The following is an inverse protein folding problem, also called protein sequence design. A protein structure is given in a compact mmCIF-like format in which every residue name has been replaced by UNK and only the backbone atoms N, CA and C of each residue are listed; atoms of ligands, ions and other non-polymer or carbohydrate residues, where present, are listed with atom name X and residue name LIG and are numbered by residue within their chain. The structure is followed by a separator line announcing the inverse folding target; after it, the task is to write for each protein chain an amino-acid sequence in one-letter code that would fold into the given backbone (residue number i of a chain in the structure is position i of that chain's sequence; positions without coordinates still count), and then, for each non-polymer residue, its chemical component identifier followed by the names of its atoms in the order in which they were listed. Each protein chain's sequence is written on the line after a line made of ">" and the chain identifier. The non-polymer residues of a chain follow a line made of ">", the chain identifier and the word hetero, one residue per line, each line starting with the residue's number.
data_IF_934721623860
#
_entry.id   IF_934721623860
#
_cell.length_a   1.000
_cell.length_b   1.000
_cell.length_c   1.000
_cell.angle_alpha   90.00
_cell.angle_beta   90.00
_cell.angle_gamma   90.00
#
_symmetry.space_group_name_H-M   'P 1'
#
loop_
_entity.id
_entity.type
_entity.pdbx_description
1 polymer ?
#
# COMPACT_ATOMS: atom_id res chain seq x y z
N UNK A 1 3.97 -7.60 -20.44
CA UNK A 1 3.87 -5.87 -19.07
C UNK A 1 2.38 -6.47 -18.92
N UNK A 2 2.50 -6.14 -17.15
CA UNK A 2 1.43 -6.37 -16.46
C UNK A 2 0.72 -5.17 -16.04
N UNK A 3 -0.13 -4.46 -16.02
CA UNK A 3 -0.47 -3.27 -15.58
C UNK A 3 -1.47 -3.43 -14.27
N UNK A 4 -1.12 -2.24 -13.22
CA UNK A 4 -1.64 -2.39 -11.66
C UNK A 4 -2.24 -0.73 -11.80
N UNK A 5 -3.34 -0.74 -11.53
CA UNK A 5 -4.01 0.32 -11.02
C UNK A 5 -4.25 0.42 -9.58
N UNK A 6 -3.18 1.20 -8.95
CA UNK A 6 -3.98 1.17 -7.20
C UNK A 6 -5.32 2.38 -7.37
N UNK A 7 -5.65 1.98 -6.08
CA UNK A 7 -7.17 2.78 -5.77
C UNK A 7 -8.37 3.16 -6.98
N UNK A 8 -8.31 2.13 -7.62
CA UNK A 8 -9.40 2.26 -8.58
C UNK A 8 -10.90 1.64 -8.52
N UNK A 9 -10.75 1.15 -7.12
CA UNK A 9 -12.00 0.20 -6.94
C UNK A 9 -12.40 1.40 -5.94
N UNK A 10 -13.52 2.20 -6.48
CA UNK A 10 -14.29 3.15 -5.30
C UNK A 10 -14.57 2.83 -4.13
N UNK A 11 -15.48 3.15 -3.16
CA UNK A 11 -15.82 2.69 -1.66
C UNK A 11 -17.21 2.33 -2.16
N UNK A 12 -17.64 1.28 -1.54
CA UNK A 12 -19.34 0.99 -1.66
C UNK A 12 -20.27 1.79 -2.10
N UNK A 13 -20.29 2.98 -1.30
CA UNK A 13 -21.20 4.00 -1.47
C UNK A 13 -21.53 4.38 -2.89
N UNK A 14 -20.48 4.36 -3.66
CA UNK A 14 -19.87 5.17 -4.69
C UNK A 14 -20.30 3.97 -5.81
N UNK A 15 -19.89 2.55 -5.81
CA UNK A 15 -20.02 1.53 -6.98
C UNK A 15 -20.73 1.67 -7.82
N UNK A 16 -22.22 1.71 -7.71
CA UNK A 16 -23.31 1.71 -8.20
C UNK A 16 -23.78 2.70 -9.31
N UNK A 17 -22.86 3.90 -9.04
CA UNK A 17 -22.73 4.87 -9.85
C UNK A 17 -21.56 5.00 -10.90
N UNK A 18 -20.45 4.12 -10.28
CA UNK A 18 -19.23 3.72 -10.87
C UNK A 18 -19.10 3.32 -12.18
N UNK A 19 -20.41 2.16 -12.35
CA UNK A 19 -20.23 1.55 -13.47
C UNK A 19 -20.96 2.23 -14.43
N UNK A 20 -22.08 2.99 -14.46
CA UNK A 20 -22.35 3.94 -15.29
C UNK A 20 -21.83 5.74 -15.48
N UNK A 21 -20.52 5.52 -14.76
CA UNK A 21 -19.60 6.99 -15.20
C UNK A 21 -18.72 5.94 -15.58
N UNK A 22 -18.17 4.66 -15.56
CA UNK A 22 -17.24 4.16 -16.82
C UNK A 22 -17.64 4.60 -18.33
N UNK A 23 -18.92 3.58 -18.12
CA UNK A 23 -19.63 3.82 -19.71
C UNK A 23 -19.54 5.29 -20.28
N UNK A 24 -19.91 6.05 -19.58
CA UNK A 24 -20.38 7.72 -19.88
C UNK A 24 -19.20 8.48 -20.36
N UNK A 25 -18.22 8.02 -19.29
CA UNK A 25 -17.08 8.97 -19.54
C UNK A 25 -15.85 8.70 -19.58
N UNK A 26 -15.45 7.09 -19.37
CA UNK A 26 -14.61 6.43 -19.80
C UNK A 26 -14.39 5.31 -21.09
N UNK A 27 -14.05 5.78 -21.84
CA UNK A 27 -13.99 5.19 -23.36
C UNK A 27 -13.16 3.87 -23.41
N UNK A 28 -12.18 4.32 -22.82
CA UNK A 28 -11.25 3.38 -23.10
C UNK A 28 -10.74 2.27 -22.35
N UNK A 29 -11.01 2.56 -21.05
CA UNK A 29 -11.61 1.61 -19.50
C UNK A 29 -12.59 1.17 -20.13
N UNK A 30 -13.53 1.42 -20.76
CA UNK A 30 -15.16 0.98 -20.77
C UNK A 30 -14.94 -0.11 -21.73
N UNK A 31 -14.54 -0.08 -22.65
CA UNK A 31 -13.65 -1.11 -24.21
C UNK A 31 -12.98 -2.09 -23.57
N UNK A 32 -11.84 -1.96 -22.78
CA UNK A 32 -10.93 -2.85 -21.78
C UNK A 32 -11.39 -3.59 -21.52
N UNK A 33 -12.28 -3.46 -20.21
CA UNK A 33 -13.29 -4.31 -19.48
C UNK A 33 -14.59 -5.12 -20.51
N UNK A 34 -15.04 -4.75 -21.15
CA UNK A 34 -15.51 -5.30 -22.57
C UNK A 34 -15.16 -5.98 -22.67
N UNK A 35 -13.95 -6.04 -22.98
CA UNK A 35 -13.31 -7.06 -24.25
C UNK A 35 -12.33 -7.98 -23.27
N UNK A 36 -12.16 -7.79 -22.05
CA UNK A 36 -11.52 -8.76 -21.11
C UNK A 36 -12.33 -10.13 -20.31
N UNK A 37 -11.71 -11.02 -20.26
CA UNK A 37 -12.31 -11.94 -18.95
C UNK A 37 -12.34 -11.19 -17.42
N UNK A 38 -12.88 -11.27 -17.14
CA UNK A 38 -12.89 -10.35 -15.47
C UNK A 38 -12.95 -11.48 -14.51
N UNK A 39 -11.91 -11.84 -13.40
CA UNK A 39 -12.24 -12.23 -12.55
C UNK A 39 -12.06 -11.20 -11.21
N UNK A 40 -12.43 -11.86 -9.75
CA UNK A 40 -12.36 -10.73 -8.85
C UNK A 40 -12.19 -11.62 -7.84
N UNK A 41 -11.07 -10.95 -6.70
CA UNK A 41 -10.69 -11.58 -6.24
C UNK A 41 -10.84 -10.56 -4.51
N UNK A 42 -11.23 -11.18 -3.44
CA UNK A 42 -11.19 -10.28 -1.52
C UNK A 42 -9.73 -10.91 -1.47
N UNK A 43 -8.89 -9.54 -1.14
CA UNK A 43 -7.67 -9.42 -0.87
C UNK A 43 -7.72 -9.58 0.60
N UNK A 44 -7.06 -10.46 1.60
CA UNK A 44 -7.15 -10.40 2.85
C UNK A 44 -5.92 -9.92 3.72
N UNK A 45 -6.01 -8.46 3.54
CA UNK A 45 -5.32 -7.24 3.72
C UNK A 45 -4.16 -8.07 5.22
N UNK A 46 -5.10 -8.48 6.21
CA UNK A 46 -4.45 -9.18 7.76
C UNK A 46 -3.67 -10.05 7.18
N UNK A 47 -4.02 -11.09 6.62
CA UNK A 47 -2.81 -12.02 6.56
C UNK A 47 -1.35 -11.77 5.33
N UNK A 48 -1.32 -10.63 4.62
CA UNK A 48 -0.40 -10.31 3.76
C UNK A 48 -0.01 -9.25 4.18
N UNK A 49 -0.95 -8.38 5.10
CA UNK A 49 0.03 -7.22 5.90
C UNK A 49 0.48 -5.91 5.03
N UNK A 50 -0.03 -6.10 3.69
CA UNK A 50 -0.21 -4.98 2.52
C UNK A 50 -1.43 -4.95 1.77
N UNK A 51 -1.26 -3.94 1.07
CA UNK A 51 -2.43 -3.54 0.11
C UNK A 51 -2.20 -4.54 -1.06
N UNK A 52 -3.36 -4.59 -1.99
CA UNK A 52 -3.61 -5.50 -2.73
C UNK A 52 -2.70 -5.12 -3.64
N UNK A 53 -2.47 -4.18 -4.44
CA UNK A 53 -1.78 -3.75 -5.55
C UNK A 53 0.13 -3.71 -4.93
N UNK A 54 -0.14 -3.37 -3.52
CA UNK A 54 2.02 -3.76 -3.18
C UNK A 54 2.27 -5.59 -3.32
N UNK A 55 0.59 -5.99 -2.88
CA UNK A 55 1.29 -7.55 -3.34
C UNK A 55 1.35 -8.25 -4.39
N UNK A 56 0.34 -7.57 -5.32
CA UNK A 56 0.98 -7.62 -6.84
C UNK A 56 1.62 -7.48 -7.50
N UNK A 57 2.44 -6.38 -6.80
CA UNK A 57 4.05 -5.40 -7.39
C UNK A 57 5.10 -6.73 -7.08
N UNK A 58 5.02 -7.81 -6.30
CA UNK A 58 5.74 -8.63 -5.79
C UNK A 58 5.71 -9.81 -6.19
N UNK A 59 4.21 -10.31 -6.25
CA UNK A 59 3.59 -11.87 -6.32
C UNK A 59 2.50 -11.84 -7.13
N UNK A 60 2.43 -13.00 -7.92
CA UNK A 60 1.31 -13.32 -9.03
C UNK A 60 0.34 -13.69 -8.58
N UNK A 61 -0.53 -13.56 -9.09
CA UNK A 61 -1.99 -13.60 -8.50
C UNK A 61 -2.77 -14.87 -8.30
N UNK A 62 -1.92 -15.76 -9.22
CA UNK A 62 -2.06 -17.36 -8.73
C UNK A 62 -1.56 -18.04 -7.38
N UNK A 63 -0.65 -17.03 -7.00
CA UNK A 63 -0.02 -17.15 -5.11
C UNK A 63 -0.81 -16.68 -4.78
N UNK A 64 -1.97 -16.32 -4.65
CA UNK A 64 -3.04 -15.90 -3.53
C UNK A 64 -3.68 -17.32 -3.07
N UNK A 65 -3.00 -17.34 -1.76
CA UNK A 65 -3.53 -19.03 -0.84
C UNK A 65 -1.99 -19.67 -1.14
N UNK A 66 -0.93 -19.37 -1.37
CA UNK A 66 -0.03 -20.18 -1.45
C UNK A 66 0.53 -19.77 -0.14
N UNK A 67 0.83 -20.93 0.85
CA UNK A 67 2.03 -20.44 1.84
C UNK A 67 3.37 -20.56 1.56
N UNK A 68 3.91 -18.80 1.91
CA UNK A 68 4.48 -18.74 2.04
C UNK A 68 5.65 -18.93 3.10
N UNK A 69 6.09 -19.57 2.80
CA UNK A 69 7.34 -19.68 4.33
C UNK A 69 8.63 -18.72 4.14
N UNK A 70 8.52 -18.47 5.35
CA UNK A 70 10.15 -17.78 5.86
C UNK A 70 11.52 -18.53 5.66
N UNK A 71 11.81 -18.38 5.16
CA UNK A 71 13.29 -19.04 5.58
C UNK A 71 14.07 -18.76 6.47
N UNK A 72 14.90 -19.67 7.37
CA UNK A 72 16.05 -19.05 8.02
C UNK A 72 16.64 -18.02 7.87
N UNK A 73 16.63 -16.33 8.23
CA UNK A 73 16.86 -14.90 8.09
C UNK A 73 18.08 -15.14 9.39
N UNK A 74 19.03 -14.69 8.33
CA UNK A 74 20.26 -14.03 9.89
C UNK A 74 19.97 -12.79 10.38
N UNK A 75 19.27 -11.63 9.46
CA UNK A 75 19.59 -10.34 9.90
C UNK A 75 17.83 -9.86 8.96
N UNK A 76 16.98 -9.18 10.15
CA UNK A 76 15.68 -9.08 9.53
C UNK A 76 15.75 -7.82 8.61
N UNK A 77 15.26 -6.85 7.73
CA UNK A 77 15.33 -6.17 6.71
C UNK A 77 13.96 -5.23 6.92
N UNK A 78 13.70 -4.14 7.74
CA UNK A 78 12.57 -3.50 7.97
C UNK A 78 12.49 -2.16 7.26
N UNK A 79 11.79 -1.63 6.74
CA UNK A 79 11.46 0.00 6.11
C UNK A 79 10.92 0.17 7.43
N UNK A 80 11.64 1.64 7.65
CA UNK A 80 11.13 3.25 8.52
C UNK A 80 10.36 4.15 7.74
N UNK A 81 9.00 4.22 8.01
CA UNK A 81 8.99 5.48 6.90
C UNK A 81 8.58 6.53 8.78
N UNK A 82 8.42 7.44 8.28
CA UNK A 82 8.60 9.15 9.18
C UNK A 82 7.15 10.26 8.69
N UNK A 83 6.22 9.85 9.59
CA UNK A 83 5.10 10.38 9.74
C UNK A 83 4.21 11.27 10.34
N UNK A 84 3.35 11.71 10.26
CA UNK A 84 2.33 12.29 11.30
C UNK A 84 1.38 10.91 11.77
N UNK A 85 1.08 11.03 12.90
CA UNK A 85 0.29 10.21 14.01
C UNK A 85 -0.88 11.19 13.83
N UNK A 86 -2.08 10.74 13.57
CA UNK A 86 -3.20 11.89 13.99
C UNK A 86 -4.29 10.95 14.40
N UNK A 87 -4.87 11.71 15.69
CA UNK A 87 -5.90 11.10 16.22
C UNK A 87 -7.22 11.36 15.91
N UNK A 88 -8.02 10.76 15.08
CA UNK A 88 -10.06 11.12 15.16
C UNK A 88 -10.38 9.85 15.12
N UNK A 89 -11.62 9.94 16.19
CA UNK A 89 -13.00 9.23 16.38
C UNK A 89 -12.23 7.87 17.03
N UNK A 90 -11.14 8.00 17.65
CA UNK A 90 -10.58 6.94 18.36
C UNK A 90 -9.61 5.92 17.10
N UNK A 91 -9.19 6.22 16.29
CA UNK A 91 -8.47 5.47 15.10
C UNK A 91 -7.38 6.77 15.13
N UNK A 92 -5.99 6.11 14.73
CA UNK A 92 -4.89 6.62 14.67
C UNK A 92 -4.56 6.25 13.30
N UNK A 93 -4.43 7.47 12.99
CA UNK A 93 -3.91 6.92 11.19
C UNK A 93 -3.06 7.62 11.26
N UNK A 94 -1.70 6.97 10.87
CA UNK A 94 -0.24 7.51 10.18
C UNK A 94 -0.21 8.13 8.53
N UNK A 95 0.20 8.89 8.60
CA UNK A 95 0.46 9.58 6.90
C UNK A 95 1.93 9.71 6.86
N UNK A 96 2.31 9.59 5.60
CA UNK A 96 3.87 9.75 5.67
C UNK A 96 4.12 11.38 5.43
N UNK A 97 5.24 11.96 5.60
CA UNK A 97 5.77 13.04 5.17
C UNK A 97 6.25 12.96 4.32
N UNK A 98 6.31 14.30 3.10
CA UNK A 98 6.79 14.33 2.14
C UNK A 98 8.86 14.51 2.38
N UNK A 99 9.13 13.75 1.13
CA UNK A 99 10.44 13.60 0.66
C UNK A 99 11.38 14.96 1.21
N UNK A 100 10.95 16.25 0.69
CA UNK A 100 11.49 17.44 1.12
C UNK A 100 11.69 17.64 2.85
N UNK A 101 10.72 17.16 3.49
CA UNK A 101 11.34 17.34 4.66
C UNK A 101 12.51 16.54 5.26
N UNK A 102 12.10 15.56 5.13
CA UNK A 102 13.21 14.44 5.40
C UNK A 102 14.94 14.79 4.84
N UNK A 103 14.82 16.03 4.03
CA UNK A 103 16.04 15.99 3.52
C UNK A 103 16.55 17.67 3.95
N UNK A 104 15.48 18.13 5.53
CA UNK A 104 16.16 19.23 6.20
C UNK A 104 17.31 18.70 7.26
N UNK A 105 17.88 20.01 7.56
CA UNK A 105 18.72 20.12 8.59
C UNK A 105 17.97 19.44 9.64
N UNK A 106 16.87 19.93 10.04
CA UNK A 106 16.12 20.26 11.06
C UNK A 106 15.75 18.46 11.42
N UNK A 107 15.25 17.85 10.50
CA UNK A 107 15.57 16.13 10.12
C UNK A 107 17.02 15.15 10.83
N UNK A 108 18.10 15.95 10.27
CA UNK A 108 19.31 15.54 10.37
C UNK A 108 19.12 15.27 11.54
N UNK A 109 18.93 15.90 12.58
CA UNK A 109 19.21 15.94 14.18
C UNK A 109 18.23 15.02 15.08
N UNK A 110 17.04 14.86 14.17
CA UNK A 110 16.15 13.65 14.57
C UNK A 110 16.76 12.26 13.90
N UNK A 111 17.24 12.40 13.37
CA UNK A 111 17.76 11.14 12.44
C UNK A 111 18.68 10.52 12.93
N UNK A 112 19.85 11.67 13.72
CA UNK A 112 20.77 11.26 14.47
C UNK A 112 20.65 10.66 15.75
N UNK A 113 19.57 11.26 16.42
CA UNK A 113 19.59 10.84 17.82
C UNK A 113 18.65 9.26 17.70
N UNK A 114 17.75 9.39 16.90
CA UNK A 114 17.10 7.96 16.54
C UNK A 114 18.35 6.85 16.36
N UNK A 115 19.32 6.97 15.20
CA UNK A 115 20.28 6.31 15.71
C UNK A 115 21.05 6.09 16.47
N UNK A 116 21.35 7.06 17.60
CA UNK A 116 21.26 6.52 18.65
C UNK A 116 20.87 5.77 19.34
N UNK A 117 19.64 5.74 19.57
CA UNK A 117 18.80 5.04 20.42
C UNK A 117 18.93 2.97 19.80
N UNK A 118 18.66 3.49 18.36
CA UNK A 118 19.04 1.77 17.98
C UNK A 118 20.21 1.47 17.81
N UNK A 119 21.39 1.82 18.12
CA UNK A 119 22.40 1.32 18.49
C UNK A 119 23.05 0.83 19.88
N UNK A 120 21.96 0.94 20.92
CA UNK A 120 21.68 0.22 22.13
C UNK A 120 21.06 -0.80 21.82
N UNK A 121 19.99 -1.07 20.94
CA UNK A 121 19.42 -2.80 20.56
C UNK A 121 20.32 -3.48 19.26
N UNK A 122 21.57 -3.15 19.00
CA UNK A 122 22.37 -3.39 17.80
C UNK A 122 21.01 -3.52 16.27
N UNK A 123 20.71 -2.47 16.53
CA UNK A 123 19.64 -2.11 14.99
C UNK A 123 20.59 -1.10 14.47
N UNK A 124 20.51 -1.43 12.98
CA UNK A 124 21.96 -0.24 12.02
C UNK A 124 20.53 0.39 11.53
N UNK A 125 20.18 1.75 11.21
CA UNK A 125 19.56 2.23 10.34
C UNK A 125 20.31 3.44 9.03
N UNK A 126 20.27 2.94 8.05
CA UNK A 126 20.58 2.79 6.87
C UNK A 126 19.43 4.13 6.07
N UNK A 127 20.18 4.62 5.19
CA UNK A 127 19.54 5.28 4.07
C UNK A 127 19.80 4.78 2.86
N UNK A 128 18.56 4.39 1.91
CA UNK A 128 18.43 3.70 0.84
C UNK A 128 17.97 4.41 -0.39
N UNK A 129 18.36 5.39 -1.28
CA UNK A 129 17.70 6.58 -2.10
C UNK A 129 16.69 7.20 -1.15
N UNK A 130 15.37 6.51 -1.57
CA UNK A 130 13.82 7.03 -0.87
C UNK A 130 13.58 6.37 0.14
N UNK A 131 14.32 5.28 1.00
CA UNK A 131 13.62 4.74 2.13
C UNK A 131 14.76 4.71 2.67
N UNK A 132 14.62 4.18 3.86
CA UNK A 132 15.05 4.45 5.62
C UNK A 132 15.34 2.67 5.73
N UNK A 133 16.40 2.20 5.87
CA UNK A 133 16.51 0.42 6.41
C UNK A 133 16.89 0.24 7.65
N UNK A 134 15.80 -0.54 8.12
CA UNK A 134 16.42 -0.84 9.62
C UNK A 134 16.95 -2.43 9.59
N UNK A 135 18.23 -2.75 10.07
CA UNK A 135 18.98 -3.63 9.56
C UNK A 135 18.85 -4.44 11.39
N UNK A 136 17.94 -5.42 11.62
CA UNK A 136 17.27 -5.90 12.97
C UNK A 136 18.15 -7.31 13.44
N UNK A 137 19.22 -7.79 14.20
CA UNK A 137 19.35 -9.22 14.29
C UNK A 137 18.25 -9.54 15.22
N UNK A 138 17.33 -9.59 15.36
CA UNK A 138 16.07 -9.84 15.89
C UNK A 138 14.42 -9.80 14.64
N UNK A 139 13.80 -10.49 14.86
CA UNK A 139 12.94 -10.11 14.43
C UNK A 139 11.79 -9.26 15.30
N UNK A 140 11.21 -8.30 14.30
CA UNK A 140 10.48 -7.36 14.85
C UNK A 140 9.00 -8.12 14.68
N UNK A 141 8.82 -9.12 14.07
CA UNK A 141 7.74 -9.91 13.48
C UNK A 141 7.03 -9.37 12.17
N UNK A 142 5.98 -9.79 11.57
CA UNK A 142 5.50 -9.24 10.09
C UNK A 142 4.73 -8.23 10.71
N UNK A 143 5.03 -6.64 10.00
CA UNK A 143 4.52 -5.45 10.43
C UNK A 143 4.15 -5.09 8.68
N UNK A 144 2.98 -4.45 8.97
CA UNK A 144 2.32 -4.17 8.23
C UNK A 144 3.20 -2.82 7.58
N UNK A 145 2.33 -2.36 5.98
CA UNK A 145 3.37 -1.95 5.04
C UNK A 145 2.22 -0.40 5.92
N UNK A 146 3.34 0.75 5.11
CA UNK A 146 2.58 1.65 5.61
C UNK A 146 1.33 2.64 4.86
N UNK A 147 1.49 1.96 3.45
CA UNK A 147 0.32 1.86 2.50
C UNK A 147 -1.43 1.62 3.18
N UNK A 148 -0.59 0.27 3.72
CA UNK A 148 -1.87 -0.62 4.30
C UNK A 148 -2.95 0.44 5.68
N UNK A 149 -1.56 1.37 6.73
CA UNK A 149 -2.21 1.50 7.60
C UNK A 149 -2.86 3.00 7.40
N UNK A 150 -2.14 3.67 6.09
CA UNK A 150 -2.88 5.25 5.94
C UNK A 150 -4.37 4.68 4.95
N UNK A 151 -4.76 3.84 4.48
CA UNK A 151 -5.79 3.55 3.69
C UNK A 151 -6.65 2.78 4.86
N UNK A 152 -6.55 2.11 5.67
CA UNK A 152 -7.44 1.47 6.67
C UNK A 152 -7.05 1.88 8.51
N UNK A 153 -6.34 2.52 8.81
CA UNK A 153 -6.17 3.52 10.27
C UNK A 153 -6.81 2.56 11.14
N UNK A 154 -6.49 0.99 11.01
CA UNK A 154 -6.75 0.10 11.96
C UNK A 154 -5.84 0.26 13.27
N UNK A 155 -5.97 0.01 15.11
CA UNK A 155 -5.78 0.93 15.64
C UNK A 155 -4.39 -0.32 16.57
N UNK A 156 -5.03 -1.44 16.11
CA UNK A 156 -4.18 -2.59 16.59
C UNK A 156 -3.29 -3.52 15.90
N UNK A 157 -2.31 -3.01 15.41
CA UNK A 157 -1.08 -3.34 14.54
C UNK A 157 0.32 -4.08 14.72
N UNK A 158 0.54 -3.91 16.27
CA UNK A 158 1.61 -5.31 16.67
C UNK A 158 0.89 -6.29 17.32
N UNK A 159 1.26 -7.76 16.74
CA UNK A 159 0.90 -8.74 17.85
C UNK A 159 1.79 -8.68 18.68
N UNK A 160 1.00 -8.74 19.87
CA UNK A 160 0.90 -9.14 21.38
C UNK A 160 2.06 -10.44 21.77
N UNK A 161 2.91 -10.54 20.97
CA UNK A 161 4.32 -11.67 21.54
C UNK A 161 5.34 -11.08 22.11
N UNK A 162 6.16 -11.01 22.50
CA UNK A 162 7.24 -11.34 23.59
C UNK A 162 7.83 -10.41 22.52
N UNK A 163 8.83 -10.95 21.37
CA UNK A 163 9.13 -9.98 20.28
C UNK A 163 8.75 -8.56 20.19
N UNK A 164 7.51 -8.45 19.70
CA UNK A 164 6.96 -7.59 19.34
C UNK A 164 7.08 -6.68 20.64
N UNK A 165 6.64 -6.90 22.03
CA UNK A 165 6.57 -6.30 23.29
C UNK A 165 7.82 -5.15 23.73
N UNK A 166 9.20 -5.59 23.42
CA UNK A 166 10.67 -5.97 23.10
C UNK A 166 10.68 -4.30 22.59
N UNK A 167 10.08 -4.48 21.24
CA UNK A 167 9.95 -3.43 20.28
C UNK A 167 9.39 -2.62 20.18
N UNK A 168 8.26 -2.47 20.68
CA UNK A 168 7.61 -1.65 21.43
C UNK A 168 7.92 -0.64 22.56
N UNK A 169 8.79 -1.12 23.36
CA UNK A 169 9.71 -0.44 23.93
C UNK A 169 11.04 0.67 23.52
N UNK A 170 11.33 0.07 22.14
CA UNK A 170 12.37 0.76 21.40
C UNK A 170 11.33 2.08 20.89
N UNK A 171 10.44 1.35 19.81
CA UNK A 171 9.44 2.76 19.33
C UNK A 171 9.19 3.99 20.41
N UNK A 172 8.54 3.25 22.09
CA UNK A 172 8.47 3.82 22.18
C UNK A 172 9.00 5.08 22.91
N UNK A 173 10.57 4.58 22.76
CA UNK A 173 11.88 5.28 23.18
C UNK A 173 11.99 6.83 22.05
N UNK A 174 11.87 5.64 20.98
CA UNK A 174 12.07 6.61 19.70
C UNK A 174 10.87 7.92 19.46
N UNK A 175 9.83 7.34 19.75
CA UNK A 175 8.90 8.35 19.69
C UNK A 175 8.92 9.28 21.28
N UNK A 176 9.10 9.02 22.09
CA UNK A 176 9.27 10.08 23.14
C UNK A 176 10.24 10.82 22.92
N UNK A 177 11.89 10.62 22.43
CA UNK A 177 13.33 11.17 21.72
C UNK A 177 12.58 12.46 20.80
N UNK A 178 11.86 11.84 19.67
CA UNK A 178 11.34 12.51 18.69
C UNK A 178 10.53 13.71 19.31
N UNK A 179 9.69 13.41 20.28
CA UNK A 179 8.91 14.54 20.83
C UNK A 179 9.71 15.59 21.64
N UNK A 180 10.62 15.15 22.04
CA UNK A 180 11.48 16.19 22.72
C UNK A 180 12.10 16.87 22.08
N UNK A 181 12.73 16.98 20.89
CA UNK A 181 13.94 17.41 20.29
C UNK A 181 12.66 18.26 18.96
N UNK A 182 11.70 18.08 18.85
CA UNK A 182 11.12 18.59 17.92
C UNK A 182 10.01 20.10 17.95
N UNK A 183 10.66 21.52 18.44
CA UNK A 183 9.71 22.43 19.17
C UNK A 183 8.40 23.18 17.90
N UNK A 184 8.39 22.49 16.88
CA UNK A 184 7.55 22.63 16.00
C UNK A 184 6.71 21.37 15.23
N UNK A 185 6.06 20.27 15.27
CA UNK A 185 6.28 19.26 14.98
C UNK A 185 5.78 18.58 13.25
N UNK A 186 6.36 18.63 12.55
CA UNK A 186 6.22 18.02 11.14
C UNK A 186 6.27 17.00 11.50
N UNK A 187 6.60 16.14 12.21
CA UNK A 187 6.69 14.86 12.24
C UNK A 187 7.03 13.96 13.77
N UNK A 188 5.54 13.60 13.82
CA UNK A 188 5.45 13.21 15.09
C UNK A 188 5.28 11.71 15.71
N UNK A 189 5.55 10.41 14.21
CA UNK A 189 5.24 9.20 13.59
C UNK A 189 6.34 9.21 13.48
N UNK A 190 6.29 7.45 13.85
CA UNK A 190 7.58 6.75 12.86
C UNK A 190 5.97 4.93 12.69
N UNK A 191 7.16 4.90 11.42
CA UNK A 191 6.14 3.91 10.95
C UNK A 191 7.00 2.47 10.48
N UNK A 192 7.18 1.50 10.74
CA UNK A 192 8.39 0.05 10.51
C UNK A 192 7.13 -1.01 9.94
N UNK A 193 8.00 -1.43 8.60
CA UNK A 193 7.48 -2.65 7.90
C UNK A 193 8.41 -3.61 7.57
N UNK A 194 7.77 -4.90 7.40
CA UNK A 194 8.84 -5.67 6.67
C UNK A 194 8.94 -5.67 5.39
N UNK A 195 10.51 -6.06 4.86
CA UNK A 195 10.72 -5.83 3.47
C UNK A 195 9.58 -6.55 2.97
N UNK A 196 9.37 -7.82 3.07
CA UNK A 196 8.05 -9.08 2.79
C UNK A 196 7.03 -8.17 2.13
N UNK A 197 6.38 -7.08 3.72
CA UNK A 197 5.28 -6.55 3.26
C UNK A 197 5.12 -5.46 2.28
N UNK A 198 6.00 -5.07 1.34
CA UNK A 198 6.12 -4.36 0.03
C UNK A 198 7.01 -3.12 0.35
N UNK A 199 8.72 -3.80 0.54
CA UNK A 199 9.51 -3.08 -0.15
C UNK A 199 11.12 -4.68 -0.86
N UNK A 200 10.21 -5.49 -1.07
CA UNK A 200 10.65 -6.09 -2.12
C UNK A 200 11.53 -5.82 -3.31
N UNK A 201 11.99 -5.55 -4.07
CA UNK A 201 12.47 -5.38 -5.65
C UNK A 201 10.84 -5.84 -6.56
N UNK A 202 10.11 -4.68 -6.86
CA UNK A 202 9.22 -5.12 -7.92
C UNK A 202 9.46 -5.73 -9.07
N UNK A 203 8.79 -6.85 -9.54
CA UNK A 203 8.57 -7.56 -10.80
C UNK A 203 9.09 -6.41 -12.22
N UNK A 204 10.27 -7.71 -13.15
CA UNK A 204 10.47 -7.17 -13.97
C UNK A 204 9.17 -7.37 -14.65
N UNK A 205 8.66 -5.82 -15.48
CA UNK A 205 7.72 -6.01 -16.34
C UNK A 205 5.87 -5.38 -16.06
N UNK A 206 6.14 -5.11 -14.76
CA UNK A 206 5.05 -4.06 -14.23
C UNK A 206 4.79 -2.60 -14.84
N UNK A 207 3.49 -2.33 -15.38
CA UNK A 207 3.80 -0.73 -14.65
C UNK A 207 2.50 -0.38 -13.67
N UNK A 208 2.97 0.33 -13.08
CA UNK A 208 2.42 0.71 -11.54
C UNK A 208 1.68 2.18 -11.92
N UNK A 209 0.66 2.02 -11.67
CA UNK A 209 0.02 3.77 -11.69
C UNK A 209 -1.04 3.70 -10.43
N UNK A 210 -0.12 5.00 -9.82
CA UNK A 210 -0.73 5.29 -8.42
C UNK A 210 -1.30 6.59 -8.39
N UNK A 211 -1.45 7.19 -9.14
CA UNK A 211 -2.21 8.33 -9.24
C UNK A 211 -3.61 9.14 -8.68
N UNK A 212 -4.18 7.73 -8.78
CA UNK A 212 -5.53 7.72 -7.60
C UNK A 212 -5.63 8.19 -6.62
N UNK A 213 -4.50 7.33 -5.57
CA UNK A 213 -4.41 6.98 -4.24
C UNK A 213 -4.41 8.05 -3.15
N UNK A 214 -3.99 9.39 -3.65
CA UNK A 214 -4.05 10.40 -2.52
C UNK A 214 -5.87 11.26 -3.05
N UNK A 215 -5.91 10.76 -3.88
CA UNK A 215 -7.21 11.21 -3.43
C UNK A 215 -8.25 10.22 -2.82
N UNK A 216 -8.51 9.22 -2.98
CA UNK A 216 -8.87 8.23 -2.48
C UNK A 216 -9.14 8.65 -1.09
N UNK A 217 -7.56 8.39 -0.50
CA UNK A 217 -7.53 8.52 0.96
C UNK A 217 -7.66 9.85 1.62
N UNK A 218 -7.79 10.74 0.76
CA UNK A 218 -8.34 12.19 1.13
C UNK A 218 -10.03 12.30 0.82
N UNK A 219 -10.80 10.72 0.73
CA UNK A 219 -11.65 11.13 -0.06
C UNK A 219 -12.50 12.17 -1.02
N UNK A 220 -11.43 12.66 -1.84
CA UNK A 220 -11.76 13.92 -2.67
C UNK A 220 -12.31 13.29 -3.60
N UNK A 221 -13.34 12.51 -4.08
CA UNK A 221 -14.02 12.63 -5.46
C UNK A 221 -13.97 12.88 -6.58
N UNK A 222 -13.58 14.20 -6.02
CA UNK A 222 -13.39 15.14 -7.87
C UNK A 222 -12.33 15.16 -8.09
N UNK A 223 -11.16 15.30 -7.12
CA UNK A 223 -9.77 14.68 -7.88
C UNK A 223 -9.86 13.26 -8.83
N UNK A 224 -10.54 12.38 -8.01
CA UNK A 224 -10.28 11.43 -8.24
C UNK A 224 -11.08 11.10 -9.48
N UNK A 225 -11.86 11.24 -10.05
CA UNK A 225 -12.48 11.09 -11.14
C UNK A 225 -11.86 12.21 -12.11
N UNK A 226 -11.28 13.08 -11.59
CA UNK A 226 -10.16 13.98 -12.90
C UNK A 226 -9.47 12.96 -13.25
N UNK A 227 -8.80 12.83 -12.57
CA UNK A 227 -7.26 11.59 -12.62
C UNK A 227 -7.45 10.24 -13.21
N UNK A 228 -9.25 9.81 -12.86
CA UNK A 228 -9.23 8.76 -13.56
C UNK A 228 -9.59 9.04 -15.52
N UNK A 229 -9.96 10.33 -15.92
CA UNK A 229 -9.86 10.59 -16.97
C UNK A 229 -9.14 10.60 -17.43
N UNK A 230 -7.72 10.92 -16.80
CA UNK A 230 -5.68 10.99 -17.26
C UNK A 230 -5.47 9.56 -17.54
N UNK A 231 -5.71 8.89 -16.88
CA UNK A 231 -5.88 7.03 -16.41
C UNK A 231 -6.54 6.57 -17.81
N UNK A 232 -8.06 6.95 -18.22
CA UNK A 232 -8.34 6.34 -19.56
C UNK A 232 -7.50 6.83 -20.68
N UNK A 233 -7.38 7.75 -20.66
CA UNK A 233 -6.33 8.42 -21.47
C UNK A 233 -5.03 7.97 -21.97
N UNK A 234 -4.47 7.72 -21.33
CA UNK A 234 -2.51 7.02 -21.23
C UNK A 234 -3.11 5.46 -21.06
N UNK A 235 -4.02 4.72 -20.89
CA UNK A 235 -4.40 3.24 -21.42
C UNK A 235 -3.73 2.63 -22.49
N UNK A 236 -3.48 1.33 -22.51
CA UNK A 236 -2.32 0.94 -23.43
C UNK A 236 -2.85 -0.51 -23.62
N UNK A 237 -2.16 -1.17 -24.69
CA UNK A 237 -2.40 -2.65 -24.41
C UNK A 237 -1.60 -3.23 -23.84
N UNK A 238 -2.02 -4.04 -22.25
CA UNK A 238 -1.48 -4.41 -21.82
C UNK A 238 -2.19 -6.15 -21.92
N UNK A 239 -1.24 -6.73 -21.48
CA UNK A 239 -1.70 -8.60 -21.20
C UNK A 239 -2.78 -9.19 -20.18
N UNK A 240 -2.51 -8.26 -18.79
CA UNK A 240 -2.85 -8.63 -17.73
C UNK A 240 -3.21 -7.05 -16.57
N UNK A 241 -4.22 -6.87 -16.51
CA UNK A 241 -4.96 -5.29 -15.84
C UNK A 241 -5.15 -5.80 -14.62
N UNK A 242 -4.59 -5.05 -13.06
CA UNK A 242 -5.34 -5.25 -12.08
C UNK A 242 -5.90 -4.14 -11.55
N UNK A 243 -6.87 -3.96 -11.50
CA UNK A 243 -7.81 -2.79 -10.84
C UNK A 243 -7.96 -3.11 -9.52
N UNK A 244 -7.71 -1.95 -8.53
CA UNK A 244 -7.31 -2.45 -7.16
C UNK A 244 -8.62 -1.61 -6.19
N UNK A 245 -8.59 -2.01 -5.18
CA UNK A 245 -8.41 -0.90 -3.63
C UNK A 245 -7.80 -2.06 -2.98
N UNK A 246 -7.63 -1.46 -1.86
CA UNK A 246 -7.31 -2.07 -0.28
C UNK A 246 -7.24 -3.56 -0.32
N UNK A 247 -8.09 -3.48 -0.73
CA UNK A 247 -8.50 -5.39 0.11
C UNK A 247 -9.61 -5.63 -1.44
N UNK A 248 -9.43 -5.59 -2.63
CA UNK A 248 -10.37 -6.18 -3.70
C UNK A 248 -9.16 -5.93 -5.33
N UNK A 249 -9.31 -7.22 -5.52
CA UNK A 249 -8.31 -7.26 -7.05
C UNK A 249 -9.65 -7.42 -7.81
N UNK A 250 -9.78 -6.70 -9.37
CA UNK A 250 -10.27 -7.28 -10.54
C UNK A 250 -9.54 -7.20 -11.52
N UNK A 251 -9.56 -8.44 -11.88
CA UNK A 251 -8.51 -9.26 -12.66
C UNK A 251 -8.63 -8.89 -14.24
N UNK A 252 -8.27 -8.02 -14.86
CA UNK A 252 -8.53 -8.17 -16.24
C UNK A 252 -7.58 -9.05 -17.89
N UNK A 253 -8.04 -10.17 -17.82
CA UNK A 253 -7.06 -10.85 -18.68
C UNK A 253 -7.70 -10.64 -20.11
N UNK A 254 -6.73 -11.00 -20.83
CA UNK A 254 -7.29 -10.91 -22.89
C UNK A 254 -7.98 -11.85 -22.45
N UNK A 255 -9.82 -11.99 -22.94
CA UNK A 255 -10.51 -12.68 -23.71
C UNK A 255 -9.98 -13.40 -24.64
N UNK A 256 -10.08 -15.10 -24.51
CA UNK A 256 -9.87 -15.73 -25.75
C UNK A 256 -11.46 -15.84 -26.88
N UNK A 257 -11.38 -16.35 -27.39
CA UNK A 257 -12.15 -16.26 -28.90
C UNK A 257 -13.96 -16.44 -28.12
N UNK A 258 -13.89 -17.39 -27.46
CA UNK A 258 -15.21 -18.10 -26.89
C UNK A 258 -15.51 -17.27 -25.98
N UNK A 259 -14.64 -17.14 -25.08
CA UNK A 259 -14.84 -15.72 -24.03
C UNK A 259 -15.24 -14.51 -24.72
N UNK A 260 -15.61 -14.07 -26.06
CA UNK A 260 -15.89 -13.05 -26.44
C UNK A 260 -17.56 -13.12 -26.98
N UNK A 261 -18.13 -14.31 -27.06
CA UNK A 261 -19.83 -14.63 -27.07
C UNK A 261 -19.94 -15.03 -25.92
N UNK A 262 -20.00 -14.98 -24.45
CA UNK A 262 -20.58 -15.45 -23.59
C UNK A 262 -20.00 -14.01 -22.70
N UNK A 263 -20.15 -12.81 -23.62
CA UNK A 263 -19.90 -11.19 -22.37
C UNK A 263 -20.63 -11.44 -20.91
N UNK A 264 -19.78 -11.10 -20.04
CA UNK A 264 -20.49 -11.31 -18.39
C UNK A 264 -21.34 -9.39 -18.64
N UNK A 265 -22.34 -9.40 -17.91
CA UNK A 265 -23.08 -8.38 -17.87
C UNK A 265 -21.71 -7.92 -17.03
N UNK A 266 -21.15 -6.91 -17.82
CA UNK A 266 -19.82 -6.27 -16.73
C UNK A 266 -20.40 -5.52 -15.71
N UNK A 267 -21.57 -5.02 -15.43
CA UNK A 267 -22.24 -4.83 -14.64
C UNK A 267 -22.30 -4.65 -13.43
N UNK A 268 -22.48 -5.97 -14.05
CA UNK A 268 -22.56 -7.30 -12.65
C UNK A 268 -21.86 -7.64 -11.92
N UNK A 269 -20.31 -7.43 -11.99
CA UNK A 269 -19.08 -7.76 -11.51
C UNK A 269 -18.96 -7.01 -10.32
N UNK A 270 -19.61 -5.55 -10.63
CA UNK A 270 -19.41 -4.25 -9.69
C UNK A 270 -20.68 -4.53 -8.34
N UNK A 271 -21.82 -6.02 -8.53
CA UNK A 271 -22.18 -6.52 -7.31
C UNK A 271 -21.47 -7.62 -6.60
N UNK A 272 -20.77 -7.75 -7.01
CA UNK A 272 -19.57 -8.57 -6.36
C UNK A 272 -18.65 -8.13 -5.42
N UNK A 273 -18.86 -6.71 -5.62
CA UNK A 273 -17.55 -5.33 -4.94
C UNK A 273 -18.41 -5.36 -3.34
N UNK A 274 -19.86 -5.72 -3.13
CA UNK A 274 -20.19 -5.76 -2.26
C UNK A 274 -20.01 -5.79 -0.86
#
# INVERSE_FOLDING_TARGET
>A
MDLIISSFIPPKPLINKFAEYIEKSLPNIHKLIRNSKISFYDFECEKYLCTADEYLMHNDIEDLNSAGYLNEIKEFHYVLDFGHNSVRNHEVNFHKVSENLLLSDKFKNVLQTIRKELTEYDIDLKREKDKFILLSPISLGRLPSTSLIEETSITQWWPDTEETKYFRKIYNHILMTMHQIAEDEYINGIWIYGEDAGALPQKKDIVFVDGLREAYIKNDWESWFNQLLEIDQSIADYKNIFLTSTDKILHLKEAKFLDKWFKPNWKKVWTQVK
#
